data_IF_937235735646
#
_entry.id   IF_937235735646
#
_cell.length_a   1.000
_cell.length_b   1.000
_cell.length_c   1.000
_cell.angle_alpha   90.00
_cell.angle_beta   90.00
_cell.angle_gamma   90.00
#
_symmetry.space_group_name_H-M   'P 1'
#
loop_
_entity.id
_entity.type
_entity.pdbx_description
1 polymer ?
#
# COMPACT_ATOMS: atom_id res chain seq x y z
N UNK A 1 16.58 7.73 -25.48
CA UNK A 1 16.35 7.40 -24.10
C UNK A 1 17.20 6.27 -23.98
N UNK A 2 18.34 7.00 -22.65
CA UNK A 2 19.57 6.27 -22.24
C UNK A 2 18.96 4.37 -21.27
N UNK A 3 19.90 3.54 -21.31
CA UNK A 3 19.63 2.39 -21.11
C UNK A 3 19.46 1.93 -19.55
N UNK A 4 19.86 2.91 -18.42
CA UNK A 4 19.81 3.08 -17.45
C UNK A 4 18.43 3.70 -17.03
N UNK A 5 17.83 4.68 -18.16
CA UNK A 5 16.09 5.01 -17.61
C UNK A 5 15.21 4.37 -18.68
N UNK A 6 15.82 3.30 -18.90
CA UNK A 6 14.81 1.95 -19.60
C UNK A 6 14.31 1.00 -18.59
N UNK A 7 15.68 0.55 -17.77
CA UNK A 7 15.88 -0.47 -16.82
C UNK A 7 14.91 0.00 -15.48
N UNK A 8 15.06 1.74 -15.61
CA UNK A 8 14.13 2.02 -14.58
C UNK A 8 13.41 1.76 -14.74
N UNK A 9 12.87 2.10 -15.59
CA UNK A 9 10.94 2.32 -15.99
C UNK A 9 10.44 0.97 -16.00
N UNK A 10 11.19 0.08 -16.17
CA UNK A 10 10.79 -1.39 -16.10
C UNK A 10 10.86 -1.71 -14.72
N UNK A 11 11.65 -1.40 -13.52
CA UNK A 11 11.78 -1.43 -12.71
C UNK A 11 9.90 -1.19 -12.00
N UNK A 12 10.24 0.36 -12.30
CA UNK A 12 8.38 0.47 -11.99
C UNK A 12 7.64 -0.01 -12.46
N UNK A 13 8.09 -0.21 -13.41
CA UNK A 13 6.18 -1.27 -13.99
C UNK A 13 6.06 -2.30 -12.95
N UNK A 14 7.25 -2.75 -12.99
CA UNK A 14 6.94 -4.42 -11.92
C UNK A 14 6.61 -3.91 -10.42
N UNK A 15 7.08 -2.50 -9.58
CA UNK A 15 6.53 -2.08 -8.40
C UNK A 15 5.08 -1.40 -8.70
N UNK A 16 4.71 -1.49 -9.76
CA UNK A 16 3.19 -0.81 -10.02
C UNK A 16 2.26 -1.61 -9.96
N UNK A 17 2.86 -3.04 -10.16
CA UNK A 17 1.79 -4.04 -10.32
C UNK A 17 1.94 -4.89 -8.15
N UNK A 18 2.85 -4.86 -7.80
CA UNK A 18 3.18 -4.49 -6.26
C UNK A 18 1.88 -3.65 -5.25
N UNK A 19 2.29 -2.76 -5.96
CA UNK A 19 1.37 -1.73 -5.58
C UNK A 19 -0.23 -1.87 -5.41
N UNK A 20 -0.60 -2.86 -6.90
CA UNK A 20 -1.89 -3.61 -6.82
C UNK A 20 -2.26 -4.39 -6.12
N UNK A 21 -1.16 -5.16 -5.70
CA UNK A 21 -1.48 -6.33 -4.76
C UNK A 21 -1.71 -6.00 -3.45
N UNK A 22 -0.89 -4.91 -2.90
CA UNK A 22 -0.37 -3.91 -1.92
C UNK A 22 -2.65 -3.66 -1.48
N UNK A 23 -2.72 -2.96 -2.58
CA UNK A 23 -4.05 -2.34 -2.39
C UNK A 23 -5.36 -3.53 -2.38
N UNK A 24 -5.19 -4.38 -2.83
CA UNK A 24 -5.81 -5.93 -2.44
C UNK A 24 -5.91 -5.86 -1.23
N UNK A 25 -4.34 -6.24 -0.99
CA UNK A 25 -4.59 -6.81 1.17
C UNK A 25 -5.15 -5.72 1.62
N UNK A 26 -4.72 -4.44 1.26
CA UNK A 26 -5.49 -3.46 2.55
C UNK A 26 -7.25 -3.78 1.91
N UNK A 27 -8.09 -3.53 0.98
CA UNK A 27 -9.32 -3.82 0.41
C UNK A 27 -9.95 -4.89 1.06
N UNK A 28 -9.11 -6.16 1.59
CA UNK A 28 -9.25 -7.63 1.76
C UNK A 28 -9.48 -7.77 2.96
N UNK A 29 -8.60 -7.15 4.27
CA UNK A 29 -8.64 -6.63 5.35
C UNK A 29 -10.07 -5.75 5.30
N UNK A 30 -11.33 -6.18 5.46
CA UNK A 30 -12.49 -5.67 6.12
C UNK A 30 -12.49 -5.67 7.43
N UNK A 31 -12.70 -4.08 7.95
CA UNK A 31 -13.07 -3.49 8.98
C UNK A 31 -14.29 -4.43 9.66
N UNK A 32 -13.92 -5.43 10.36
CA UNK A 32 -15.39 -6.32 10.97
C UNK A 32 -16.35 -5.35 11.56
N UNK A 33 -16.61 -4.45 11.11
CA UNK A 33 -18.16 -4.11 12.07
C UNK A 33 -18.67 -4.53 13.02
N UNK A 34 -17.98 -4.61 13.83
CA UNK A 34 -18.97 -5.72 15.06
C UNK A 34 -20.02 -5.68 14.83
N UNK A 35 -20.81 -6.66 15.04
CA UNK A 35 -21.93 -6.73 14.76
C UNK A 35 -22.90 -5.90 16.25
N UNK A 36 -22.69 -4.71 16.56
CA UNK A 36 -23.16 -4.29 17.52
C UNK A 36 -23.84 -3.16 17.01
N UNK A 37 -24.92 -2.97 16.75
CA UNK A 37 -26.00 -1.66 16.52
C UNK A 37 -25.71 -1.20 15.51
N UNK A 38 -26.35 -0.68 14.75
CA UNK A 38 -26.82 0.65 13.99
C UNK A 38 -26.86 1.28 14.50
N UNK A 39 -25.31 2.61 14.83
CA UNK A 39 -25.49 4.25 15.64
C UNK A 39 -24.72 4.70 14.25
N UNK A 40 -25.11 5.68 13.39
CA UNK A 40 -24.43 6.30 12.66
C UNK A 40 -23.57 7.64 13.51
N UNK A 41 -22.82 7.34 14.13
CA UNK A 41 -21.83 7.57 14.56
C UNK A 41 -20.22 7.39 14.49
N UNK A 42 -19.73 8.70 13.92
CA UNK A 42 -18.49 9.27 14.27
C UNK A 42 -17.61 8.99 15.08
N UNK A 43 -16.22 8.30 15.09
CA UNK A 43 -15.30 7.91 15.66
C UNK A 43 -14.86 6.96 17.19
N UNK A 44 -14.95 6.10 15.86
CA UNK A 44 -14.95 4.35 17.07
C UNK A 44 -13.92 3.44 15.87
N UNK A 45 -12.70 4.07 15.46
CA UNK A 45 -11.69 3.08 15.45
C UNK A 45 -10.41 4.34 14.46
N UNK A 46 -10.03 5.43 14.84
CA UNK A 46 -9.93 6.12 13.64
C UNK A 46 -7.82 6.38 13.40
N UNK A 47 -7.39 5.27 14.19
CA UNK A 47 -6.02 5.65 13.82
C UNK A 47 -5.85 4.52 12.93
N UNK A 48 -6.56 3.38 12.50
CA UNK A 48 -5.41 2.14 11.77
C UNK A 48 -6.56 2.88 10.25
N UNK A 49 -8.07 3.01 10.40
CA UNK A 49 -8.83 3.40 9.00
C UNK A 49 -8.16 4.85 8.69
N UNK A 50 -7.85 5.52 9.62
CA UNK A 50 -6.87 6.82 8.79
C UNK A 50 -5.87 6.62 7.93
N UNK A 51 -4.50 5.78 8.53
CA UNK A 51 -3.41 5.06 7.96
C UNK A 51 -3.62 4.30 6.81
N UNK A 52 -4.68 3.40 6.64
CA UNK A 52 -5.41 2.49 5.45
C UNK A 52 -5.63 3.57 4.32
N UNK A 53 -6.65 4.59 5.03
CA UNK A 53 -7.24 5.58 3.61
C UNK A 53 -6.12 6.30 3.34
N UNK A 54 -5.28 6.88 4.05
CA UNK A 54 -3.81 7.59 3.90
C UNK A 54 -3.28 7.14 2.37
N UNK A 55 -2.74 5.34 3.10
CA UNK A 55 -1.72 4.42 1.97
C UNK A 55 -2.89 4.54 0.56
N UNK A 56 -4.31 4.41 0.88
CA UNK A 56 -5.28 4.31 -0.62
C UNK A 56 -4.63 5.38 -1.44
N UNK A 57 -5.33 6.60 -0.43
CA UNK A 57 -5.17 7.76 -1.34
C UNK A 57 -3.53 8.16 -2.10
N UNK A 58 -2.48 7.96 -1.40
CA UNK A 58 -1.28 7.50 -2.11
C UNK A 58 -1.31 6.88 -3.21
N UNK A 59 -1.63 6.01 -2.89
CA UNK A 59 -1.94 4.58 -4.19
C UNK A 59 -2.44 5.44 -5.37
N UNK A 60 -3.97 5.97 -4.96
CA UNK A 60 -4.79 6.58 -5.99
C UNK A 60 -3.84 7.70 -7.05
N UNK A 61 -3.25 8.54 -6.04
CA UNK A 61 -1.97 9.98 -6.81
C UNK A 61 -1.19 8.51 -7.42
N UNK A 62 -0.49 7.95 -6.94
CA UNK A 62 0.70 7.37 -7.73
C UNK A 62 0.18 6.89 -9.16
N UNK A 63 -1.35 6.56 -9.47
CA UNK A 63 -1.25 5.72 -10.45
C UNK A 63 -2.20 6.62 -11.44
N UNK A 64 -2.50 7.85 -10.86
CA UNK A 64 -2.46 9.06 -11.86
C UNK A 64 -1.72 9.27 -12.57
N UNK A 65 -0.38 9.34 -11.42
CA UNK A 65 0.67 10.02 -12.00
C UNK A 65 1.51 9.12 -13.09
N UNK A 66 1.04 8.10 -13.31
CA UNK A 66 1.69 7.13 -14.19
C UNK A 66 0.48 6.99 -15.57
N UNK A 67 -0.90 7.60 -14.88
CA UNK A 67 -1.71 7.10 -16.30
C UNK A 67 -1.25 9.00 -17.01
N UNK A 68 -1.02 9.78 -16.79
CA UNK A 68 -1.00 11.41 -17.57
C UNK A 68 0.16 11.02 -18.15
N UNK A 69 -0.31 10.72 -19.37
CA UNK A 69 0.23 10.54 -20.49
C UNK A 69 0.43 11.68 -21.47
N UNK A 70 0.25 13.28 -21.03
CA UNK A 70 0.40 14.55 -21.40
C UNK A 70 1.64 15.01 -20.73
N UNK A 71 2.35 14.32 -19.89
CA UNK A 71 3.69 14.67 -19.24
C UNK A 71 4.89 13.78 -19.10
N UNK A 72 6.14 14.40 -19.64
CA UNK A 72 6.76 13.43 -19.82
C UNK A 72 7.19 12.50 -18.13
N UNK A 73 7.29 11.05 -18.57
CA UNK A 73 7.57 10.48 -17.11
C UNK A 73 8.70 10.71 -16.60
N UNK A 74 8.39 11.50 -15.35
CA UNK A 74 9.03 12.49 -14.15
C UNK A 74 9.38 10.52 -13.24
N UNK A 75 10.54 10.25 -13.82
CA UNK A 75 10.79 9.00 -13.34
C UNK A 75 11.00 9.07 -11.61
N UNK A 76 11.62 10.41 -11.31
CA UNK A 76 12.36 10.70 -9.93
C UNK A 76 10.69 11.22 -8.81
N UNK A 77 10.02 11.57 -9.37
CA UNK A 77 8.44 11.72 -8.89
C UNK A 77 7.69 10.40 -8.38
N UNK A 78 7.51 9.08 -9.37
CA UNK A 78 7.49 7.80 -9.52
C UNK A 78 7.47 7.00 -8.27
N UNK A 79 8.96 7.41 -8.70
CA UNK A 79 9.87 6.86 -7.04
C UNK A 79 9.63 7.32 -5.78
N UNK A 80 9.97 8.68 -5.90
CA UNK A 80 9.26 9.21 -4.10
C UNK A 80 8.19 8.66 -4.31
N UNK A 81 6.72 8.50 -5.09
CA UNK A 81 6.15 7.94 -4.46
C UNK A 81 5.45 6.65 -4.09
N UNK A 82 6.37 5.76 -4.94
CA UNK A 82 6.35 4.77 -4.49
C UNK A 82 7.31 4.25 -3.14
N UNK A 83 8.12 5.08 -2.78
CA UNK A 83 8.75 4.81 -1.38
C UNK A 83 8.11 5.27 -0.35
N UNK A 84 6.90 6.44 -0.70
CA UNK A 84 6.13 6.98 0.34
C UNK A 84 5.51 6.10 0.66
N UNK A 85 4.26 5.55 -0.46
CA UNK A 85 3.55 4.25 -0.18
C UNK A 85 4.04 3.11 0.43
N UNK A 86 5.40 2.22 0.52
CA UNK A 86 5.81 1.43 1.33
C UNK A 86 5.75 1.79 2.34
N UNK A 87 6.48 2.86 3.09
CA UNK A 87 7.01 3.40 4.06
C UNK A 87 5.68 3.55 4.83
N UNK A 88 4.91 3.79 4.23
CA UNK A 88 3.42 4.54 4.99
C UNK A 88 2.84 2.92 5.29
N UNK A 89 2.93 1.74 4.30
CA UNK A 89 2.41 0.83 4.65
C UNK A 89 3.97 0.03 5.84
N UNK A 90 4.33 -0.44 5.66
CA UNK A 90 5.52 -0.68 6.80
C UNK A 90 4.84 -0.01 7.99
N UNK A 91 4.69 1.47 8.18
CA UNK A 91 4.36 1.77 9.37
C UNK A 91 2.78 1.40 9.87
N UNK A 92 2.11 0.96 9.24
CA UNK A 92 0.83 0.52 9.24
C UNK A 92 0.63 -0.99 9.95
N UNK A 93 1.93 -1.60 8.82
CA UNK A 93 1.71 -2.81 9.74
C UNK A 93 2.49 -3.45 10.66
N UNK A 94 3.34 -2.62 11.20
CA UNK A 94 3.95 -2.80 12.29
C UNK A 94 3.19 -1.63 13.56
N UNK A 95 2.48 -0.96 13.18
CA UNK A 95 1.44 -0.88 14.46
C UNK A 95 0.22 -1.74 14.34
N UNK A 96 -0.42 -2.61 13.73
CA UNK A 96 -0.91 -3.55 13.50
C UNK A 96 -0.74 -5.06 14.82
N UNK A 97 0.66 -5.37 13.81
CA UNK A 97 1.34 -6.36 15.08
C UNK A 97 1.70 -5.79 16.10
N UNK A 98 1.88 -4.87 16.54
CA UNK A 98 2.46 -4.49 17.55
C UNK A 98 0.90 -4.01 18.73
N UNK A 99 -0.44 -3.96 17.83
CA UNK A 99 -1.51 -3.72 18.42
C UNK A 99 -2.38 -4.94 19.37
N UNK A 100 -3.73 -4.72 19.95
CA UNK A 100 -4.07 -5.55 20.73
C UNK A 100 -4.82 -6.31 19.78
N UNK A 101 -5.42 -6.23 18.87
CA UNK A 101 -6.39 -6.59 17.79
C UNK A 101 -5.42 -7.69 16.45
N UNK A 102 -4.02 -7.95 16.86
CA UNK A 102 -3.11 -8.41 15.93
C UNK A 102 -3.67 -9.79 15.42
N UNK A 103 -4.03 -10.20 16.14
CA UNK A 103 -5.00 -11.70 16.06
C UNK A 103 -6.09 -11.59 15.03
N UNK A 104 -6.55 -11.21 15.11
CA UNK A 104 -7.38 -10.92 13.75
C UNK A 104 -7.51 -10.92 12.36
N UNK A 105 -5.86 -10.21 12.40
CA UNK A 105 -5.33 -9.83 11.09
C UNK A 105 -4.55 -11.06 10.56
N UNK A 106 -3.71 -11.63 12.21
CA UNK A 106 -3.08 -13.03 11.90
C UNK A 106 -4.33 -14.02 11.19
N UNK A 107 -4.84 -14.23 11.95
CA UNK A 107 -6.15 -15.04 11.24
C UNK A 107 -6.91 -15.00 10.00
N UNK A 108 -6.72 -13.95 9.35
CA UNK A 108 -6.83 -13.41 7.68
C UNK A 108 -6.01 -13.94 7.02
N UNK A 109 -4.56 -14.02 7.49
CA UNK A 109 -3.13 -14.05 6.41
C UNK A 109 -2.65 -12.58 6.50
N UNK A 110 -3.24 -11.59 7.00
CA UNK A 110 -2.80 -10.11 5.99
C UNK A 110 -1.37 -9.70 6.41
N UNK A 111 -0.36 -10.31 7.39
CA UNK A 111 0.75 -10.54 7.88
C UNK A 111 1.68 -11.03 6.67
N UNK A 112 0.94 -12.60 6.37
CA UNK A 112 1.68 -13.30 5.20
C UNK A 112 1.87 -12.87 4.14
N UNK A 113 0.09 -12.42 3.84
CA UNK A 113 0.50 -11.90 2.24
C UNK A 113 1.61 -10.38 2.59
N UNK A 114 1.39 -9.53 3.34
CA UNK A 114 2.85 -8.56 2.99
C UNK A 114 4.07 -9.00 3.43
N UNK A 115 4.18 -9.83 4.21
CA UNK A 115 5.07 -10.45 3.94
C UNK A 115 5.87 -11.10 2.49
N UNK A 116 4.72 -11.80 1.53
CA UNK A 116 5.46 -12.09 0.42
C UNK A 116 5.28 -10.52 -0.26
N UNK A 117 4.81 -9.64 -0.29
CA UNK A 117 4.76 -8.21 -0.81
C UNK A 117 6.16 -7.90 -0.25
N UNK A 118 6.58 -7.91 0.42
CA UNK A 118 8.25 -7.07 1.27
C UNK A 118 9.00 -7.83 0.40
N UNK A 119 8.79 -9.34 -0.21
CA UNK A 119 10.07 -10.55 -0.43
C UNK A 119 9.88 -9.83 -1.84
N UNK A 120 8.59 -10.00 -2.86
CA UNK A 120 8.95 -9.61 -3.92
C UNK A 120 9.51 -8.04 -4.34
N UNK A 121 8.96 -7.10 -3.41
CA UNK A 121 9.89 -5.89 -3.11
C UNK A 121 11.39 -5.93 -3.56
N UNK A 122 11.99 -6.75 -2.19
CA UNK A 122 13.39 -6.87 -1.78
C UNK A 122 14.26 -7.71 -3.35
N UNK A 123 13.26 -8.72 -4.02
CA UNK A 123 14.03 -9.62 -5.05
C UNK A 123 14.27 -8.35 -6.51
N UNK A 124 13.49 -7.43 -6.19
CA UNK A 124 13.27 -6.61 -7.62
C UNK A 124 14.43 -5.21 -7.16
N UNK A 125 15.18 -5.13 -5.85
CA UNK A 125 15.98 -4.52 -5.76
C UNK A 125 17.62 -4.36 -5.13
N UNK A 126 17.25 -5.78 -5.09
CA UNK A 126 18.78 -6.67 -4.72
C UNK A 126 19.24 -7.01 -6.10
#
# INVERSE_FOLDING_TARGET
MNKANQELQILIEKLDSIVDEMKQVLVSTQSVSSNKKKDCFFLSTRMGLDAKTRIMVKIDKYKKLRADTNHPRNSELEVSSLMDIFATTEILVKKISEGKDSSEYADKGFFNRFSDISHKVERLIA
#
